data_IF_461263993450
#
_entry.id   IF_461263993450
#
_cell.length_a   1.000
_cell.length_b   1.000
_cell.length_c   1.000
_cell.angle_alpha   90.00
_cell.angle_beta   90.00
_cell.angle_gamma   90.00
#
_symmetry.space_group_name_H-M   'P 1'
#
loop_
_entity.id
_entity.type
_entity.pdbx_description
1 polymer ?
#
# COMPACT_ATOMS: atom_id res chain seq x y z
N UNK A 1 12.12 38.08 84.95
CA UNK A 1 12.04 38.03 83.61
C UNK A 1 12.61 36.69 83.02
N UNK A 2 12.19 35.64 83.16
CA UNK A 2 12.54 34.40 82.37
C UNK A 2 12.50 34.42 80.99
N UNK A 3 13.84 34.01 80.12
CA UNK A 3 13.57 34.01 78.68
C UNK A 3 13.59 32.59 78.37
N UNK A 4 12.60 32.33 77.84
CA UNK A 4 12.45 30.85 76.81
C UNK A 4 13.34 31.54 75.69
N UNK A 5 14.11 30.55 75.38
CA UNK A 5 15.23 30.29 73.98
C UNK A 5 13.98 28.80 73.56
N UNK A 6 13.08 29.39 72.39
CA UNK A 6 12.50 28.57 71.66
C UNK A 6 14.00 28.32 70.61
N UNK A 7 13.93 26.85 70.52
CA UNK A 7 15.22 26.55 69.17
C UNK A 7 13.97 25.47 68.32
N UNK A 8 13.77 26.71 66.97
CA UNK A 8 12.82 26.40 65.86
C UNK A 8 14.32 25.42 65.18
N UNK A 9 13.56 23.98 65.02
CA UNK A 9 14.40 23.00 64.11
C UNK A 9 13.81 23.00 62.80
N UNK A 10 14.03 23.56 61.87
CA UNK A 10 13.90 23.71 60.24
C UNK A 10 14.41 22.33 59.98
N UNK A 11 13.67 21.31 59.94
CA UNK A 11 14.37 19.87 59.06
C UNK A 11 14.02 20.52 57.45
N UNK A 12 14.84 21.29 56.84
CA UNK A 12 15.14 20.89 55.35
C UNK A 12 14.66 19.36 55.02
N UNK A 13 13.75 19.22 54.37
CA UNK A 13 13.64 17.63 53.76
C UNK A 13 14.17 18.19 52.52
N UNK A 14 15.55 18.03 51.97
CA UNK A 14 16.30 18.15 51.10
C UNK A 14 15.76 17.00 50.46
N UNK A 15 14.61 17.25 49.22
CA UNK A 15 14.29 16.03 48.50
C UNK A 15 15.22 15.67 47.79
N UNK A 16 15.35 14.25 48.12
CA UNK A 16 16.37 13.60 47.23
C UNK A 16 15.59 13.21 46.35
N UNK A 17 16.01 13.66 44.96
CA UNK A 17 15.05 13.58 43.29
C UNK A 17 15.97 11.80 43.60
N UNK A 18 15.85 10.97 44.19
CA UNK A 18 15.53 9.60 43.53
C UNK A 18 15.09 9.43 42.11
N UNK A 19 16.81 8.91 41.02
CA UNK A 19 17.13 9.26 40.59
C UNK A 19 16.14 8.02 39.98
N UNK A 20 15.10 8.50 39.47
CA UNK A 20 13.92 7.02 38.95
C UNK A 20 14.72 6.40 37.70
N UNK A 21 15.03 5.14 37.96
CA UNK A 21 14.86 4.19 37.09
C UNK A 21 13.49 4.47 35.96
N UNK A 22 14.29 4.31 34.75
CA UNK A 22 13.35 4.28 33.73
C UNK A 22 11.98 3.34 33.99
N UNK A 23 10.37 4.04 34.89
CA UNK A 23 9.43 3.40 34.92
C UNK A 23 9.04 3.37 33.48
N UNK A 24 8.29 1.64 33.46
CA UNK A 24 7.01 1.35 32.76
C UNK A 24 5.81 2.15 33.42
N UNK A 25 5.10 2.63 32.57
CA UNK A 25 4.28 3.55 33.31
C UNK A 25 2.55 2.96 32.01
N UNK A 26 1.88 2.23 32.36
CA UNK A 26 0.95 1.60 32.38
C UNK A 26 -0.44 2.39 31.97
N UNK A 27 -1.12 2.64 30.40
CA UNK A 27 -2.40 3.72 30.57
C UNK A 27 -3.53 2.32 31.48
N UNK A 28 -4.12 3.13 32.44
CA UNK A 28 -5.47 2.74 32.93
C UNK A 28 -6.79 2.70 32.11
N UNK A 29 -6.71 3.91 31.16
CA UNK A 29 -8.22 3.88 30.60
C UNK A 29 -9.10 5.00 31.33
N UNK A 30 -8.41 5.92 31.62
CA UNK A 30 -8.87 7.16 32.55
C UNK A 30 -9.89 8.28 31.25
N UNK A 31 -10.50 8.93 32.01
CA UNK A 31 -11.09 9.92 31.56
C UNK A 31 -11.81 10.21 30.10
N UNK A 32 -10.75 10.45 29.35
CA UNK A 32 -10.77 11.07 28.11
C UNK A 32 -9.73 10.98 26.92
N UNK A 33 -8.96 9.69 26.85
CA UNK A 33 -8.08 9.05 26.12
C UNK A 33 -7.08 9.96 26.11
N UNK A 34 -6.52 10.63 25.91
CA UNK A 34 -5.70 12.11 25.93
C UNK A 34 -4.27 11.67 26.42
N UNK A 35 -3.17 11.22 25.92
CA UNK A 35 -2.09 10.85 26.30
C UNK A 35 -1.38 11.89 27.13
N UNK A 36 -1.70 13.17 27.06
CA UNK A 36 -1.43 14.14 28.32
C UNK A 36 -2.23 14.26 29.73
N UNK A 37 -3.21 13.67 29.53
CA UNK A 37 -3.52 13.68 30.98
C UNK A 37 -3.50 12.40 31.82
N UNK A 38 -2.79 13.36 32.83
CA UNK A 38 -2.05 12.06 34.02
C UNK A 38 -3.05 10.97 34.84
N UNK A 39 -4.43 11.56 34.85
CA UNK A 39 -5.40 10.65 35.24
C UNK A 39 -5.38 9.30 34.57
N UNK A 40 -5.34 9.54 33.48
CA UNK A 40 -5.51 8.17 32.33
C UNK A 40 -4.04 7.41 32.68
N UNK A 41 -3.16 7.37 33.15
CA UNK A 41 -1.82 6.53 33.86
C UNK A 41 -2.02 6.00 34.44
N UNK A 42 -1.18 4.54 35.33
CA UNK A 42 -1.14 4.27 36.29
C UNK A 42 -0.37 5.47 36.86
N UNK A 43 -0.99 5.53 38.27
CA UNK A 43 -0.35 6.56 39.27
C UNK A 43 -0.44 8.05 39.11
N UNK A 44 -1.30 8.33 38.14
CA UNK A 44 -1.62 9.63 38.14
C UNK A 44 -0.13 10.78 37.38
N UNK A 45 0.25 9.82 36.56
CA UNK A 45 1.20 10.69 36.10
C UNK A 45 1.68 10.52 34.41
N UNK A 46 1.89 11.44 33.88
CA UNK A 46 2.46 11.38 32.12
C UNK A 46 3.29 10.79 32.22
N UNK A 47 3.95 9.63 31.25
CA UNK A 47 4.97 9.03 30.69
C UNK A 47 6.18 10.30 30.37
N UNK A 48 7.08 10.36 30.83
CA UNK A 48 8.61 11.58 30.52
C UNK A 48 9.53 10.79 29.67
N UNK A 49 10.48 11.76 29.07
CA UNK A 49 11.60 11.27 28.64
C UNK A 49 12.69 10.01 28.77
N UNK A 50 12.18 9.29 30.30
CA UNK A 50 12.42 8.52 30.45
C UNK A 50 12.11 7.11 31.24
N UNK A 51 11.07 7.31 30.67
CA UNK A 51 9.53 6.25 31.29
C UNK A 51 9.42 5.20 29.57
N UNK A 52 8.95 4.12 29.88
CA UNK A 52 8.02 3.24 28.99
C UNK A 52 6.50 3.49 29.27
N UNK A 53 6.19 4.15 28.23
CA UNK A 53 4.70 4.26 27.77
C UNK A 53 4.02 2.95 27.11
N UNK A 54 2.88 2.23 27.79
CA UNK A 54 2.30 1.02 28.07
C UNK A 54 0.95 1.16 28.03
N UNK A 55 0.53 0.41 26.05
CA UNK A 55 -0.97 -0.11 26.39
C UNK A 55 -1.11 -0.87 27.11
N UNK A 56 -2.50 -1.09 27.70
CA UNK A 56 -3.15 -2.27 28.61
C UNK A 56 -3.48 -3.27 28.14
N UNK A 57 -3.39 -4.65 28.21
CA UNK A 57 -4.05 -5.55 27.31
C UNK A 57 -5.34 -5.43 27.33
N UNK A 58 -6.10 -5.85 26.23
CA UNK A 58 -7.99 -5.53 25.96
C UNK A 58 -8.65 -4.63 25.68
N UNK A 59 -7.32 -3.48 25.51
CA UNK A 59 -7.95 -2.13 25.55
C UNK A 59 -8.50 -1.97 23.95
N UNK A 60 -9.21 -1.35 23.58
CA UNK A 60 -10.20 -0.94 22.04
C UNK A 60 -9.92 0.49 21.73
N UNK A 61 -9.55 1.13 22.72
CA UNK A 61 -9.48 2.89 22.21
C UNK A 61 -8.28 2.97 21.93
N UNK A 62 -8.22 3.73 20.70
CA UNK A 62 -7.16 5.07 20.93
C UNK A 62 -6.17 5.56 21.39
N UNK A 63 -5.04 5.79 21.85
CA UNK A 63 -4.16 6.68 22.99
C UNK A 63 -4.44 8.20 21.97
N UNK A 64 -5.17 9.02 22.43
CA UNK A 64 -5.05 10.60 21.76
C UNK A 64 -3.59 11.28 21.81
N UNK A 65 -2.77 11.42 21.09
CA UNK A 65 -1.59 12.37 20.93
C UNK A 65 -1.82 13.49 20.50
N UNK A 66 -2.50 14.61 21.94
CA UNK A 66 -2.51 15.68 21.82
C UNK A 66 -1.89 16.56 21.53
N UNK A 67 -0.82 16.83 21.88
CA UNK A 67 0.56 17.52 22.36
C UNK A 67 1.61 17.00 21.82
N UNK A 68 2.91 18.03 21.88
CA UNK A 68 4.15 17.27 21.47
C UNK A 68 4.95 16.02 23.11
N UNK A 69 5.18 15.04 22.75
CA UNK A 69 5.51 14.08 23.65
C UNK A 69 6.64 14.06 23.65
N UNK A 70 7.24 13.09 24.46
CA UNK A 70 8.43 12.43 24.44
C UNK A 70 8.62 11.62 25.41
N UNK A 71 9.27 10.19 25.21
CA UNK A 71 9.18 9.40 25.94
C UNK A 71 9.95 8.18 25.44
N UNK A 72 10.60 7.33 26.43
CA UNK A 72 11.97 6.37 26.60
C UNK A 72 11.67 5.70 25.46
N UNK A 73 10.77 5.32 25.57
CA UNK A 73 10.00 3.63 24.77
C UNK A 73 8.26 3.62 24.81
N UNK A 74 8.06 3.14 23.74
CA UNK A 74 6.31 3.12 23.29
C UNK A 74 6.32 1.64 22.59
N UNK A 75 5.63 1.05 23.63
CA UNK A 75 5.00 -0.37 23.62
C UNK A 75 3.31 -0.57 23.22
N UNK A 76 3.18 -0.88 22.10
CA UNK A 76 1.89 -1.44 22.10
C UNK A 76 1.91 -2.99 22.32
N UNK A 77 0.69 -3.37 22.93
CA UNK A 77 0.30 -4.83 22.94
C UNK A 77 -1.52 -5.27 23.28
N UNK A 78 -2.08 -4.07 23.16
CA UNK A 78 -3.63 -4.57 22.87
C UNK A 78 -3.92 -5.63 22.24
N UNK A 79 -4.95 -7.17 22.35
CA UNK A 79 -5.49 -7.80 21.91
C UNK A 79 -6.75 -7.19 21.13
N UNK A 80 -7.36 -6.31 20.89
CA UNK A 80 -8.73 -5.70 20.80
C UNK A 80 -8.86 -4.60 20.21
N UNK A 81 -7.68 -4.09 19.23
CA UNK A 81 -7.62 -3.29 18.37
C UNK A 81 -6.87 -1.72 18.84
N UNK A 82 -6.90 -1.62 20.45
CA UNK A 82 -5.98 -0.66 20.75
C UNK A 82 -4.58 -0.01 20.43
N UNK A 83 -4.58 1.36 20.61
CA UNK A 83 -3.15 1.41 20.10
C UNK A 83 -2.79 2.96 20.11
N UNK A 84 -2.19 3.51 18.95
CA UNK A 84 -2.51 5.19 19.58
C UNK A 84 -2.44 5.70 17.85
N UNK A 85 -3.10 7.39 18.69
CA UNK A 85 -3.48 8.17 17.57
C UNK A 85 -2.85 9.78 17.45
N UNK A 86 -2.19 9.97 16.40
CA UNK A 86 -1.33 11.21 16.06
C UNK A 86 -2.15 12.09 15.47
N UNK A 87 -3.01 13.04 15.79
CA UNK A 87 -3.85 13.84 14.99
C UNK A 87 -3.34 15.53 14.97
N UNK A 88 -2.66 15.44 16.07
CA UNK A 88 -1.60 16.64 15.83
C UNK A 88 -0.43 16.80 17.19
N UNK A 89 0.50 17.57 16.69
CA UNK A 89 2.14 17.63 17.43
C UNK A 89 2.67 16.39 17.42
N UNK A 90 3.99 16.02 18.00
CA UNK A 90 4.80 15.56 17.72
C UNK A 90 4.97 14.67 19.18
N UNK A 91 5.29 13.29 18.50
CA UNK A 91 5.50 12.16 19.37
C UNK A 91 6.92 11.47 19.05
N UNK A 92 7.88 11.81 20.44
CA UNK A 92 8.99 11.38 20.12
C UNK A 92 9.72 9.83 21.19
N UNK A 93 9.76 9.14 20.67
CA UNK A 93 10.34 7.75 21.48
C UNK A 93 11.81 7.57 20.75
N UNK A 94 13.00 7.71 21.90
CA UNK A 94 13.85 8.01 22.18
C UNK A 94 15.04 6.93 21.33
N UNK A 95 14.13 5.40 21.67
CA UNK A 95 14.92 4.02 22.03
C UNK A 95 14.41 3.04 21.08
N UNK A 96 13.08 2.80 21.92
CA UNK A 96 12.29 1.35 21.01
C UNK A 96 11.14 1.94 20.87
N UNK A 97 10.17 2.17 19.76
CA UNK A 97 8.93 2.03 19.35
C UNK A 97 8.28 0.70 19.16
N UNK A 98 7.87 -0.13 19.71
CA UNK A 98 7.09 -1.75 19.55
C UNK A 98 5.54 -1.96 19.71
N UNK A 99 5.07 -2.40 17.95
CA UNK A 99 3.91 -2.47 18.52
C UNK A 99 3.81 -3.69 18.28
N UNK A 100 2.69 -4.37 19.06
CA UNK A 100 2.22 -6.08 18.97
C UNK A 100 3.25 -6.78 19.89
N UNK A 101 3.58 -6.30 21.09
CA UNK A 101 4.89 -6.88 22.49
C UNK A 101 3.82 -7.48 23.02
N UNK A 102 2.49 -8.41 22.83
CA UNK A 102 1.94 -9.50 23.71
C UNK A 102 1.16 -10.69 22.41
N UNK A 103 1.23 -11.65 23.19
CA UNK A 103 1.15 -12.52 22.53
C UNK A 103 -0.77 -12.22 22.10
N UNK A 104 -1.10 -12.66 20.56
CA UNK A 104 -2.13 -12.03 20.09
C UNK A 104 -2.52 -10.65 19.60
N UNK A 105 -1.58 -9.98 20.20
CA UNK A 105 -1.83 -8.63 20.19
C UNK A 105 -2.52 -8.04 18.52
N UNK A 106 -3.64 -7.42 18.53
CA UNK A 106 -4.00 -6.57 17.52
C UNK A 106 -4.08 -4.94 17.59
N UNK A 107 -2.81 -4.34 17.35
CA UNK A 107 -2.27 -3.32 17.99
C UNK A 107 -2.52 -1.84 16.67
N UNK A 108 -3.00 -0.83 16.64
CA UNK A 108 -3.21 -0.09 15.60
C UNK A 108 -2.94 1.25 16.13
N UNK A 109 -1.91 2.06 15.15
CA UNK A 109 -1.51 3.34 15.11
C UNK A 109 -2.16 3.98 14.18
N UNK A 110 -2.80 5.41 14.32
CA UNK A 110 -3.25 6.22 13.13
C UNK A 110 -2.23 7.14 13.51
N UNK A 111 -1.68 7.75 12.18
CA UNK A 111 -1.04 9.09 12.06
C UNK A 111 -1.79 9.85 11.12
N UNK A 112 -2.86 11.07 11.52
CA UNK A 112 -3.17 11.39 11.00
C UNK A 112 -3.36 13.31 11.27
N UNK A 113 -1.96 13.84 10.56
CA UNK A 113 -1.78 14.79 11.18
C UNK A 113 -0.56 15.45 11.75
N UNK A 114 -0.72 14.71 12.50
CA UNK A 114 0.84 15.12 13.71
C UNK A 114 2.50 14.02 12.98
N UNK A 115 3.56 14.00 13.83
CA UNK A 115 4.53 13.64 13.53
C UNK A 115 4.89 12.35 14.54
N UNK A 116 5.00 10.72 14.08
CA UNK A 116 5.79 9.54 14.85
C UNK A 116 7.68 9.94 14.75
N UNK A 117 8.35 10.13 16.01
CA UNK A 117 9.93 10.51 15.36
C UNK A 117 10.21 9.43 16.54
N UNK A 118 10.31 8.03 15.75
CA UNK A 118 11.23 6.99 16.67
C UNK A 118 12.70 6.81 16.02
N UNK A 119 13.41 7.66 17.40
CA UNK A 119 14.81 7.52 17.38
C UNK A 119 15.59 6.71 17.34
N UNK A 120 15.11 5.19 18.24
CA UNK A 120 16.08 4.05 17.80
C UNK A 120 15.08 3.12 17.10
N UNK A 121 14.82 1.59 17.12
CA UNK A 121 14.74 0.41 16.38
C UNK A 121 12.93 0.52 16.74
N UNK A 122 12.45 0.47 15.35
CA UNK A 122 10.55 0.12 15.09
C UNK A 122 10.38 -1.11 14.85
N UNK A 123 9.99 -1.69 15.59
CA UNK A 123 9.45 -3.30 15.11
C UNK A 123 7.93 -2.96 15.70
N UNK A 124 7.49 -3.92 14.25
CA UNK A 124 5.50 -3.92 14.28
C UNK A 124 5.45 -5.10 14.13
N UNK A 125 4.46 -5.87 14.99
CA UNK A 125 4.36 -7.55 14.55
C UNK A 125 5.22 -8.00 15.58
N UNK A 126 5.53 -7.85 16.47
CA UNK A 126 6.37 -8.24 17.60
C UNK A 126 5.93 -9.50 17.76
N UNK A 127 4.92 -9.87 17.62
CA UNK A 127 4.30 -11.09 18.30
C UNK A 127 4.87 -11.99 19.05
N UNK A 128 4.59 -11.07 20.65
CA UNK A 128 4.94 -12.25 21.63
C UNK A 128 3.85 -13.87 21.85
N UNK A 129 4.52 -14.82 22.61
CA UNK A 129 4.55 -16.01 23.03
C UNK A 129 3.65 -16.55 21.94
N UNK A 130 2.84 -16.15 20.98
CA UNK A 130 1.68 -16.77 20.24
C UNK A 130 1.77 -16.16 18.74
N UNK A 131 2.29 -16.36 17.91
CA UNK A 131 3.01 -15.47 17.05
C UNK A 131 1.71 -15.19 15.71
N UNK A 132 0.28 -14.76 16.16
CA UNK A 132 -0.57 -14.88 15.28
C UNK A 132 -1.05 -13.32 15.64
N UNK A 133 -0.78 -12.15 16.06
CA UNK A 133 -0.73 -11.18 16.09
C UNK A 133 -0.88 -10.20 14.82
N UNK A 134 -1.62 -9.14 14.76
CA UNK A 134 -1.42 -8.19 13.52
C UNK A 134 -1.05 -6.61 14.39
N UNK A 135 -0.45 -6.37 13.80
CA UNK A 135 0.23 -4.53 14.41
C UNK A 135 0.17 -3.69 12.82
N UNK A 136 -0.60 -2.29 13.06
CA UNK A 136 -1.39 -1.99 11.85
C UNK A 136 -0.87 -0.62 12.24
N UNK A 137 0.27 0.19 11.23
CA UNK A 137 0.51 2.04 11.54
C UNK A 137 -0.23 1.98 9.99
N UNK A 138 -1.15 3.45 10.17
CA UNK A 138 -1.15 4.18 9.36
C UNK A 138 -1.09 4.99 9.33
N UNK A 139 -0.58 5.74 8.00
CA UNK A 139 -0.06 6.87 7.73
C UNK A 139 -0.83 7.76 7.13
N UNK A 140 -2.10 8.86 7.11
CA UNK A 140 -3.09 9.03 6.28
C UNK A 140 -2.58 10.85 5.93
N UNK A 141 -1.75 11.59 6.85
CA UNK A 141 -1.78 12.19 7.13
C UNK A 141 -0.08 12.74 7.93
N UNK A 142 0.77 14.25 7.69
CA UNK A 142 1.38 13.92 8.94
C UNK A 142 3.06 13.32 8.27
N UNK A 143 3.65 12.43 9.53
CA UNK A 143 4.83 12.04 9.21
C UNK A 143 5.20 11.31 9.92
N UNK A 144 5.98 9.80 9.51
CA UNK A 144 6.86 9.11 10.22
C UNK A 144 8.49 8.97 10.06
N UNK A 145 8.83 9.17 10.74
CA UNK A 145 10.18 9.16 10.70
C UNK A 145 10.73 8.19 11.70
N UNK A 146 11.56 6.98 11.12
CA UNK A 146 12.62 6.41 12.13
C UNK A 146 14.13 6.48 11.52
N UNK A 147 14.73 6.61 12.66
CA UNK A 147 16.38 6.85 12.44
C UNK A 147 17.04 5.70 12.61
N UNK A 148 16.48 5.02 13.28
CA UNK A 148 17.11 3.69 13.04
C UNK A 148 16.15 2.67 11.73
N UNK A 149 17.13 1.14 12.32
CA UNK A 149 16.22 -0.02 11.70
C UNK A 149 14.87 -0.03 11.80
N UNK A 150 13.44 -0.12 11.27
CA UNK A 150 12.30 -0.82 11.07
C UNK A 150 11.54 -1.90 10.25
N UNK A 151 11.17 -2.80 11.31
CA UNK A 151 10.53 -4.26 10.93
C UNK A 151 9.42 -4.25 11.20
N UNK A 152 8.48 -4.56 9.81
CA UNK A 152 7.52 -4.79 9.01
C UNK A 152 7.04 -6.58 9.69
N UNK A 153 6.89 -7.02 10.76
CA UNK A 153 6.33 -8.71 11.01
C UNK A 153 7.95 -9.17 11.12
N UNK A 154 8.33 -8.52 12.10
CA UNK A 154 9.24 -9.54 13.18
C UNK A 154 8.83 -10.86 13.67
N UNK A 155 7.79 -10.85 14.52
CA UNK A 155 7.36 -12.14 15.01
C UNK A 155 6.32 -12.79 14.70
N UNK A 156 5.00 -11.76 14.68
CA UNK A 156 3.87 -11.90 13.43
C UNK A 156 3.30 -10.83 12.24
N UNK A 157 2.33 -10.73 12.36
CA UNK A 157 1.75 -9.81 11.23
C UNK A 157 2.27 -8.40 11.84
N UNK A 158 3.21 -7.79 10.76
CA UNK A 158 2.89 -6.35 10.57
C UNK A 158 2.88 -5.46 9.76
N UNK A 159 2.04 -4.44 9.75
CA UNK A 159 1.00 -3.59 8.42
C UNK A 159 1.94 -2.37 8.65
N UNK A 160 2.33 -1.76 7.40
CA UNK A 160 2.36 0.07 7.46
C UNK A 160 1.64 -0.14 6.25
N UNK A 161 0.73 0.75 6.64
CA UNK A 161 -0.55 1.92 4.86
C UNK A 161 0.20 2.87 5.06
N UNK A 162 0.60 3.39 4.24
CA UNK A 162 1.17 5.32 3.72
C UNK A 162 0.12 5.18 3.04
N UNK A 163 -1.20 6.31 3.02
CA UNK A 163 -1.96 6.66 2.08
C UNK A 163 -2.07 8.03 2.02
N UNK A 164 -1.36 8.77 2.60
CA UNK A 164 -0.85 10.16 2.69
C UNK A 164 0.27 10.77 3.42
N UNK A 165 0.60 11.87 3.53
CA UNK A 165 2.02 12.46 4.04
C UNK A 165 3.57 11.83 4.04
N UNK A 166 4.38 11.43 4.37
CA UNK A 166 5.43 11.26 4.03
C UNK A 166 6.19 10.16 5.50
N UNK A 167 6.72 9.09 5.23
CA UNK A 167 7.67 8.59 5.89
C UNK A 167 9.12 8.41 5.69
N UNK A 168 10.15 8.76 6.60
CA UNK A 168 11.27 8.64 6.56
C UNK A 168 11.65 7.74 7.03
N UNK A 169 12.34 6.32 6.64
CA UNK A 169 13.46 5.61 7.28
C UNK A 169 14.95 6.00 6.95
N UNK A 170 16.01 6.31 7.66
CA UNK A 170 17.18 6.55 7.85
C UNK A 170 18.03 5.49 8.00
N UNK A 171 17.57 4.28 7.87
CA UNK A 171 18.38 2.74 7.99
C UNK A 171 17.83 2.22 7.36
N UNK A 172 17.67 0.89 7.35
CA UNK A 172 17.11 -0.43 6.91
C UNK A 172 15.72 -0.88 7.65
N UNK A 173 15.16 -1.12 6.47
CA UNK A 173 13.33 -1.44 6.49
C UNK A 173 13.56 -3.18 5.90
N UNK A 174 13.07 -4.00 6.67
CA UNK A 174 12.96 -5.21 6.76
C UNK A 174 10.70 -5.28 6.54
N UNK A 175 10.94 -6.53 5.48
CA UNK A 175 9.62 -6.90 5.73
C UNK A 175 9.37 -8.04 6.04
N UNK A 176 8.79 -9.01 7.11
CA UNK A 176 8.56 -10.52 6.47
C UNK A 176 10.15 -11.04 7.84
N UNK A 177 10.41 -10.78 8.43
CA UNK A 177 11.60 -11.28 9.17
C UNK A 177 12.61 -9.82 9.72
N UNK A 178 13.76 -10.30 10.51
CA UNK A 178 14.42 -8.89 11.15
C UNK A 178 16.63 -9.97 10.26
N UNK A 179 17.21 -9.40 10.47
CA UNK A 179 18.36 -9.69 9.91
C UNK A 179 18.92 -10.21 11.44
N UNK A 180 18.31 -10.60 12.61
CA UNK A 180 19.01 -11.29 13.67
C UNK A 180 19.03 -12.86 12.93
N UNK A 181 19.61 -13.91 14.03
CA UNK A 181 19.12 -14.94 13.66
C UNK A 181 17.90 -15.50 14.50
N UNK A 182 16.89 -15.10 14.76
CA UNK A 182 15.64 -15.32 15.08
C UNK A 182 15.02 -16.49 13.91
N UNK A 183 14.85 -17.78 14.36
CA UNK A 183 13.87 -18.54 13.18
C UNK A 183 12.15 -17.93 13.42
N UNK A 184 11.60 -17.02 14.20
CA UNK A 184 10.37 -16.71 13.93
C UNK A 184 10.34 -15.20 13.16
N UNK A 185 10.04 -16.02 12.34
CA UNK A 185 9.99 -14.14 11.42
C UNK A 185 8.36 -14.44 10.77
N UNK A 186 7.85 -13.28 10.74
CA UNK A 186 6.18 -13.02 10.79
C UNK A 186 5.91 -12.43 9.00
N UNK A 187 5.10 -11.87 9.34
CA UNK A 187 4.14 -11.26 7.78
C UNK A 187 4.45 -10.03 7.63
N UNK A 188 5.36 -9.32 7.22
CA UNK A 188 5.76 -7.81 6.83
C UNK A 188 5.27 -7.19 5.35
N UNK A 189 4.23 -6.47 5.60
CA UNK A 189 2.83 -5.62 4.56
C UNK A 189 3.34 -3.97 4.92
N UNK A 190 3.71 -3.89 3.39
CA UNK A 190 3.59 -2.75 2.96
C UNK A 190 2.46 -2.41 2.26
N UNK A 191 1.98 -1.08 2.58
CA UNK A 191 1.15 -0.51 1.30
C UNK A 191 0.92 0.92 0.96
N UNK A 192 1.43 1.24 -0.41
CA UNK A 192 1.47 2.70 -0.31
C UNK A 192 0.15 3.11 -1.45
N UNK A 193 -0.68 3.79 -0.95
CA UNK A 193 -1.87 4.52 -2.02
C UNK A 193 -1.72 5.51 -1.88
N UNK A 194 -2.81 6.62 -2.23
CA UNK A 194 -3.35 7.71 -2.40
C UNK A 194 -1.78 8.82 -3.22
N UNK A 195 -1.84 9.60 -2.22
CA UNK A 195 -0.31 10.94 -2.33
C UNK A 195 0.62 9.98 -1.21
N UNK A 196 0.57 9.36 -0.77
CA UNK A 196 1.45 8.24 -0.10
C UNK A 196 3.45 8.58 0.00
N UNK A 197 3.89 9.31 0.63
CA UNK A 197 5.58 8.96 0.08
C UNK A 197 6.24 8.07 1.22
N UNK A 198 7.51 7.20 0.97
CA UNK A 198 7.84 6.54 1.35
C UNK A 198 9.78 7.02 1.10
N UNK A 199 10.61 6.95 1.84
CA UNK A 199 11.93 7.42 1.67
C UNK A 199 13.27 6.45 2.62
N UNK A 200 13.77 5.66 1.98
CA UNK A 200 14.40 4.95 2.67
C UNK A 200 15.79 4.77 1.50
N UNK A 201 16.09 6.32 2.36
CA UNK A 201 17.47 6.28 1.10
C UNK A 201 18.92 6.25 1.91
N UNK A 202 18.93 5.77 3.10
CA UNK A 202 20.13 5.39 4.01
C UNK A 202 20.55 4.24 3.77
N UNK A 203 19.91 2.99 3.48
CA UNK A 203 20.13 1.88 3.51
C UNK A 203 18.97 0.90 2.90
N UNK A 204 19.49 -1.08 3.00
CA UNK A 204 18.67 -1.43 2.35
C UNK A 204 17.03 -1.15 2.42
N UNK A 205 16.17 -1.65 1.66
CA UNK A 205 14.62 -2.29 1.59
C UNK A 205 14.88 -3.93 1.42
N UNK A 206 14.57 -4.78 1.92
CA UNK A 206 14.44 -6.38 2.15
C UNK A 206 13.21 -6.77 2.30
N UNK A 207 12.49 -7.60 1.49
CA UNK A 207 11.62 -7.96 1.31
C UNK A 207 10.97 -9.67 1.31
N UNK A 208 10.87 -10.34 2.55
CA UNK A 208 10.84 -11.16 2.71
C UNK A 208 12.35 -12.01 3.17
N UNK A 209 12.67 -11.77 4.16
CA UNK A 209 13.72 -11.78 5.19
C UNK A 209 13.51 -13.12 6.08
N UNK A 210 14.78 -13.86 5.50
CA UNK A 210 14.83 -15.25 5.81
C UNK A 210 13.48 -16.01 6.23
N UNK A 211 13.03 -16.71 7.08
CA UNK A 211 11.73 -17.99 6.69
C UNK A 211 10.62 -17.03 6.95
N UNK A 212 10.04 -15.36 6.87
CA UNK A 212 8.89 -14.96 6.52
C UNK A 212 8.79 -14.14 5.19
N UNK A 213 7.80 -13.67 5.42
CA UNK A 213 7.20 -13.34 4.14
C UNK A 213 7.09 -11.90 4.24
N UNK A 214 7.07 -11.37 2.88
CA UNK A 214 7.11 -9.76 2.66
C UNK A 214 6.26 -9.37 1.34
N UNK A 215 5.59 -8.29 1.25
CA UNK A 215 5.15 -7.75 0.55
C UNK A 215 4.94 -6.39 0.29
N UNK A 216 5.38 -5.66 -0.56
CA UNK A 216 5.17 -4.31 -1.08
C UNK A 216 4.41 -4.23 -2.03
N UNK A 217 2.86 -3.26 -2.20
CA UNK A 217 2.52 -2.71 -2.61
C UNK A 217 1.93 -1.35 -3.20
N UNK A 218 2.16 -1.29 -4.58
CA UNK A 218 1.90 0.45 -4.44
C UNK A 218 1.11 0.70 -5.71
N UNK A 219 0.14 1.81 -5.00
CA UNK A 219 -1.14 1.86 -6.27
C UNK A 219 -1.36 3.53 -6.51
N UNK A 220 -2.08 4.13 -7.07
CA UNK A 220 -2.55 4.81 -7.14
C UNK A 220 -1.45 6.21 -7.75
N UNK A 221 -1.15 7.30 -7.19
CA UNK A 221 -0.34 8.44 -7.12
C UNK A 221 0.93 7.99 -6.11
N UNK A 222 0.83 7.11 -5.17
CA UNK A 222 2.26 6.85 -4.28
C UNK A 222 3.65 7.36 -4.99
N UNK A 223 4.75 7.56 -4.45
CA UNK A 223 6.09 7.71 -4.72
C UNK A 223 6.92 6.96 -3.07
N UNK A 224 7.50 6.21 -3.84
CA UNK A 224 9.00 5.75 -2.53
C UNK A 224 10.20 6.10 -3.68
N UNK A 225 11.21 6.18 -2.91
CA UNK A 225 12.46 6.37 -3.51
C UNK A 225 13.33 5.29 -2.25
N UNK A 226 13.84 4.22 -2.70
CA UNK A 226 15.06 3.01 -2.22
C UNK A 226 16.19 3.55 -2.43
N UNK A 227 17.00 3.27 -1.36
CA UNK A 227 18.71 3.12 -2.08
C UNK A 227 18.92 1.60 -2.32
N UNK A 228 18.65 0.52 -1.63
CA UNK A 228 18.54 -0.64 -2.20
C UNK A 228 17.23 -1.35 -2.32
N UNK A 229 17.06 -2.29 -2.97
CA UNK A 229 15.96 -2.86 -3.28
C UNK A 229 15.98 -4.42 -3.08
N UNK A 230 15.72 -5.50 -2.18
CA UNK A 230 15.89 -6.99 -2.02
C UNK A 230 14.73 -7.53 -2.00
N UNK A 231 14.45 -8.63 -3.22
CA UNK A 231 13.00 -9.07 -2.90
C UNK A 231 13.55 -10.37 -2.87
N UNK A 232 12.85 -11.00 -1.68
CA UNK A 232 13.25 -12.62 -1.05
C UNK A 232 14.36 -12.22 -0.70
N UNK A 233 14.99 -14.16 -0.06
CA UNK A 233 16.28 -13.76 1.05
C UNK A 233 16.52 -15.38 0.64
N UNK A 234 17.69 -15.52 -0.24
CA UNK A 234 18.62 -16.79 -0.11
C UNK A 234 19.50 -17.07 0.78
N UNK A 235 20.35 -16.13 1.22
CA UNK A 235 21.45 -15.80 1.99
C UNK A 235 21.64 -16.84 3.18
N UNK A 236 20.54 -18.10 3.48
CA UNK A 236 21.20 -18.52 4.44
C UNK A 236 19.83 -20.45 3.96
N UNK A 237 20.57 -21.13 3.18
CA UNK A 237 20.14 -22.50 3.04
C UNK A 237 19.03 -22.87 4.59
N UNK A 238 17.72 -23.11 3.78
CA UNK A 238 16.84 -23.55 4.27
C UNK A 238 16.10 -22.57 5.20
N UNK A 239 16.01 -21.47 5.00
CA UNK A 239 15.52 -20.32 5.77
C UNK A 239 15.40 -19.38 4.79
N UNK A 240 14.80 -20.00 3.53
CA UNK A 240 14.55 -19.14 1.94
C UNK A 240 13.71 -17.98 2.46
N UNK A 241 13.51 -17.06 2.08
CA UNK A 241 12.26 -15.80 2.29
C UNK A 241 11.64 -15.52 1.05
N UNK A 242 10.22 -15.48 1.07
CA UNK A 242 9.75 -14.89 -0.29
C UNK A 242 9.16 -13.35 0.20
N UNK A 243 9.69 -13.19 -1.03
CA UNK A 243 8.93 -11.56 -0.89
C UNK A 243 8.40 -11.80 -2.49
N UNK A 244 7.38 -10.22 -1.99
CA UNK A 244 6.16 -9.76 -3.31
C UNK A 244 6.56 -8.43 -3.26
N UNK A 245 6.37 -7.75 -4.84
CA UNK A 245 6.12 -6.45 -4.86
C UNK A 245 5.29 -6.54 -6.25
N UNK A 246 4.21 -5.88 -5.95
CA UNK A 246 2.96 -4.96 -7.02
C UNK A 246 3.11 -3.69 -7.09
N UNK A 247 3.57 -3.24 -8.26
CA UNK A 247 3.53 -1.86 -8.41
C UNK A 247 1.89 -1.88 -9.65
N UNK A 248 1.33 -1.47 -8.86
CA UNK A 248 -0.03 -1.29 -9.53
C UNK A 248 -0.69 0.20 -9.76
N UNK A 249 0.39 0.99 -9.16
CA UNK A 249 0.92 2.52 -9.71
C UNK A 249 1.32 3.55 -9.25
N UNK A 250 1.48 4.60 -8.89
CA UNK A 250 2.61 5.44 -8.24
C UNK A 250 4.36 5.32 -9.25
N UNK A 251 5.17 5.83 -8.41
CA UNK A 251 6.02 5.63 -8.79
C UNK A 251 7.46 5.29 -7.86
N UNK A 252 8.33 4.08 -8.38
CA UNK A 252 9.28 3.72 -7.09
C UNK A 252 10.70 4.11 -7.89
N UNK A 253 11.32 3.99 -7.28
CA UNK A 253 12.87 4.81 -7.67
C UNK A 253 13.53 4.20 -6.78
N UNK A 254 14.94 3.28 -7.59
CA UNK A 254 15.64 2.95 -7.23
C UNK A 254 17.14 3.41 -7.15
N UNK A 255 17.94 3.84 -5.92
CA UNK A 255 18.94 4.42 -6.35
C UNK A 255 20.51 3.41 -6.80
N UNK A 256 20.60 2.68 -5.82
CA UNK A 256 21.64 1.74 -6.05
C UNK A 256 21.58 0.41 -6.78
N UNK A 257 21.25 -0.67 -6.12
CA UNK A 257 20.87 -2.10 -6.42
C UNK A 257 19.44 -2.75 -6.53
N UNK A 258 18.91 -3.22 -7.01
CA UNK A 258 17.72 -4.20 -7.40
C UNK A 258 17.64 -5.46 -7.69
N UNK A 259 17.71 -6.29 -6.17
CA UNK A 259 18.20 -7.77 -6.45
C UNK A 259 16.70 -8.22 -6.35
N UNK A 260 16.32 -9.74 -7.03
CA UNK A 260 15.03 -10.55 -7.17
C UNK A 260 16.05 -11.95 -6.88
N UNK A 261 15.64 -12.74 -5.15
CA UNK A 261 16.29 -13.68 -5.30
C UNK A 261 15.15 -14.56 -4.20
N UNK A 262 14.65 -15.34 -5.32
CA UNK A 262 13.39 -16.32 -4.51
C UNK A 262 12.54 -15.38 -4.01
N UNK A 263 11.61 -14.42 -4.81
CA UNK A 263 10.65 -13.50 -5.06
C UNK A 263 9.67 -13.01 -6.09
N UNK A 264 9.12 -12.09 -6.45
CA UNK A 264 8.34 -12.40 -7.45
C UNK A 264 8.01 -10.83 -7.50
N UNK A 265 8.06 -10.13 -8.75
CA UNK A 265 7.86 -8.50 -9.38
C UNK A 265 6.24 -8.66 -9.94
N UNK A 266 5.58 -8.30 -9.59
CA UNK A 266 4.36 -7.32 -10.80
C UNK A 266 4.55 -6.53 -10.74
N UNK A 267 4.33 -5.89 -12.51
CA UNK A 267 4.52 -4.33 -12.68
C UNK A 267 3.12 -4.11 -13.35
N UNK A 268 1.90 -3.36 -12.98
CA UNK A 268 1.22 -3.42 -13.29
C UNK A 268 0.83 -1.27 -14.33
N UNK A 269 -0.07 -0.72 -13.94
CA UNK A 269 0.08 0.79 -13.94
C UNK A 269 0.87 1.24 -13.32
N UNK A 270 2.37 1.03 -12.74
CA UNK A 270 2.96 1.79 -12.12
C UNK A 270 3.94 1.87 -12.70
N UNK A 271 5.19 2.84 -12.25
CA UNK A 271 6.46 3.17 -13.07
C UNK A 271 7.76 2.93 -12.10
N UNK A 272 8.61 1.92 -12.64
CA UNK A 272 9.59 1.56 -12.21
C UNK A 272 10.93 2.72 -12.37
N UNK A 273 11.76 3.06 -11.64
CA UNK A 273 12.66 4.16 -11.92
C UNK A 273 14.20 3.17 -11.38
N UNK A 274 14.99 3.05 -12.19
CA UNK A 274 16.63 2.59 -11.44
C UNK A 274 17.53 3.59 -11.82
N UNK A 275 18.00 4.13 -10.97
CA UNK A 275 19.73 5.08 -11.17
C UNK A 275 20.67 4.03 -12.09
N UNK A 276 21.05 4.57 -12.86
CA UNK A 276 22.34 4.12 -14.34
C UNK A 276 21.20 3.31 -15.39
N UNK A 277 22.39 2.58 -16.07
CA UNK A 277 21.64 1.61 -17.31
C UNK A 277 21.70 0.64 -17.17
N UNK A 278 20.51 -0.01 -16.75
CA UNK A 278 20.19 -1.12 -16.06
C UNK A 278 18.79 -2.23 -17.03
N UNK A 279 18.89 -2.14 -18.42
CA UNK A 279 18.13 -2.53 -19.50
C UNK A 279 18.84 -4.11 -19.49
N UNK A 280 19.87 -4.14 -19.74
CA UNK A 280 20.59 -5.54 -19.44
C UNK A 280 20.36 -6.54 -18.39
N UNK A 281 20.13 -5.83 -17.30
CA UNK A 281 19.88 -6.63 -15.69
C UNK A 281 18.20 -6.67 -15.45
N UNK A 282 17.34 -6.17 -15.98
CA UNK A 282 15.83 -5.73 -16.49
C UNK A 282 15.71 -6.90 -17.08
N UNK A 283 16.35 -7.17 -18.58
CA UNK A 283 16.27 -7.80 -19.52
C UNK A 283 16.71 -9.33 -18.89
N UNK A 284 17.19 -9.95 -17.92
CA UNK A 284 17.56 -11.12 -17.57
C UNK A 284 16.73 -11.48 -16.33
N UNK A 285 16.49 -10.74 -15.83
CA UNK A 285 15.09 -10.66 -14.74
C UNK A 285 13.48 -11.30 -15.19
N UNK A 286 13.39 -10.76 -16.30
CA UNK A 286 12.14 -10.67 -17.01
C UNK A 286 12.52 -12.41 -18.16
N UNK A 287 13.93 -12.89 -18.25
CA UNK A 287 14.19 -13.85 -18.87
C UNK A 287 14.22 -15.27 -18.09
N UNK A 288 14.98 -14.63 -16.75
CA UNK A 288 14.24 -15.43 -15.38
C UNK A 288 12.89 -16.09 -14.78
N UNK A 289 12.21 -15.38 -15.83
CA UNK A 289 10.66 -15.38 -15.07
C UNK A 289 10.22 -14.60 -13.70
N UNK A 290 11.08 -13.67 -13.39
CA UNK A 290 10.83 -12.63 -11.76
C UNK A 290 10.23 -11.99 -11.77
N UNK A 291 9.64 -11.35 -12.77
CA UNK A 291 9.12 -10.16 -13.35
C UNK A 291 8.11 -10.62 -14.42
N UNK A 292 6.90 -10.37 -13.96
CA UNK A 292 5.33 -10.95 -14.81
C UNK A 292 4.83 -9.17 -14.67
N UNK A 293 4.00 -8.76 -15.93
CA UNK A 293 3.03 -7.55 -16.17
C UNK A 293 1.55 -7.81 -16.69
N UNK A 294 0.88 -7.08 -16.92
CA UNK A 294 -0.97 -7.15 -17.00
C UNK A 294 -1.02 -5.94 -17.66
N UNK A 295 -1.97 -4.95 -17.01
CA UNK A 295 -3.40 -4.01 -17.38
C UNK A 295 -2.01 -2.62 -18.04
N UNK A 296 -1.27 -2.76 -17.20
CA UNK A 296 -0.30 -1.05 -17.47
C UNK A 296 -0.86 0.10 -17.68
N UNK A 297 -0.31 1.32 -18.34
CA UNK A 297 -0.62 2.19 -18.46
C UNK A 297 -0.45 2.90 -19.46
N UNK A 298 -0.53 4.31 -19.56
CA UNK A 298 -0.65 4.89 -20.87
C UNK A 298 0.73 4.89 -21.73
N UNK A 299 0.87 5.02 -22.55
CA UNK A 299 2.90 4.95 -23.10
C UNK A 299 3.39 6.43 -23.08
N UNK A 300 4.09 6.29 -22.21
CA UNK A 300 5.16 7.12 -21.36
C UNK A 300 6.01 7.47 -22.59
N UNK A 301 6.22 6.70 -23.55
CA UNK A 301 7.64 7.08 -24.50
C UNK A 301 7.02 6.78 -26.20
N UNK A 302 7.86 7.05 -26.80
CA UNK A 302 7.84 6.70 -28.38
C UNK A 302 9.32 5.65 -28.23
N UNK A 303 10.07 6.16 -27.60
CA UNK A 303 11.49 5.81 -27.47
C UNK A 303 11.62 5.08 -26.60
N UNK A 304 12.37 3.65 -26.84
CA UNK A 304 12.57 3.14 -25.57
C UNK A 304 13.80 1.77 -26.04
N UNK A 305 14.67 1.55 -25.16
CA UNK A 305 15.92 0.51 -25.21
C UNK A 305 15.38 -1.01 -25.60
N UNK A 306 14.41 -0.81 -24.96
CA UNK A 306 14.09 -2.93 -24.70
C UNK A 306 12.50 -2.26 -24.92
N UNK A 307 11.76 -4.12 -25.19
CA UNK A 307 10.50 -4.18 -24.88
C UNK A 307 10.17 -5.84 -24.79
N UNK A 308 9.52 -6.30 -24.17
CA UNK A 308 8.82 -7.64 -23.97
C UNK A 308 7.09 -7.79 -24.09
N UNK A 309 6.62 -8.70 -24.48
CA UNK A 309 5.25 -8.78 -24.79
C UNK A 309 4.84 -9.91 -24.05
N UNK A 310 3.59 -10.39 -23.70
CA UNK A 310 2.50 -11.09 -23.48
C UNK A 310 1.03 -11.41 -23.91
N UNK A 311 0.16 -11.81 -23.25
CA UNK A 311 -0.90 -11.84 -23.87
C UNK A 311 -1.84 -11.04 -23.00
N UNK A 312 -1.41 -9.63 -22.27
CA UNK A 312 -2.01 -8.90 -21.73
C UNK A 312 -1.25 -7.16 -22.11
N UNK A 313 -0.48 -7.43 -22.12
CA UNK A 313 0.25 -6.14 -22.63
C UNK A 313 2.15 -6.09 -23.36
N UNK A 314 2.59 -4.85 -22.74
CA UNK A 314 3.86 -4.74 -23.18
C UNK A 314 4.54 -4.15 -22.24
N UNK A 315 5.59 -4.75 -21.68
CA UNK A 315 6.29 -4.41 -20.72
C UNK A 315 7.82 -3.11 -21.55
N UNK A 316 7.84 -2.31 -21.27
CA UNK A 316 9.09 -0.95 -21.73
C UNK A 316 10.10 -1.10 -20.52
N UNK A 317 11.71 -0.94 -21.46
CA UNK A 317 12.40 -0.22 -20.60
C UNK A 317 13.01 0.58 -21.41
N UNK A 318 13.08 1.93 -20.93
CA UNK A 318 14.16 3.10 -21.37
C UNK A 318 15.30 3.06 -20.99
N UNK A 319 15.96 3.82 -20.97
CA UNK A 319 16.91 4.66 -20.65
C UNK A 319 17.44 6.15 -21.11
N UNK A 320 18.08 6.80 -20.49
CA UNK A 320 18.13 8.22 -20.60
C UNK A 320 17.25 9.40 -21.39
N UNK A 321 16.39 8.62 -22.37
CA UNK A 321 14.92 9.18 -22.83
C UNK A 321 14.08 10.14 -21.89
N UNK A 322 13.16 9.08 -20.94
CA UNK A 322 12.68 9.36 -20.28
C UNK A 322 13.41 10.22 -18.80
N UNK A 323 14.30 9.77 -18.51
CA UNK A 323 14.98 10.35 -16.91
C UNK A 323 16.52 9.86 -17.57
N UNK A 324 17.07 11.21 -17.85
CA UNK A 324 18.26 11.31 -17.88
C UNK A 324 19.18 10.57 -16.69
N UNK A 325 20.08 10.00 -17.40
CA UNK A 325 21.34 8.81 -16.49
C UNK A 325 20.07 7.59 -15.78
N UNK A 326 18.85 7.20 -16.00
CA UNK A 326 18.22 6.14 -15.50
C UNK A 326 17.52 5.37 -16.53
N UNK A 327 17.56 3.91 -16.16
CA UNK A 327 16.59 3.21 -16.52
C UNK A 327 14.96 3.17 -16.08
N UNK A 328 14.04 3.53 -16.40
CA UNK A 328 12.48 4.01 -16.51
C UNK A 328 11.84 2.57 -17.39
N UNK A 329 11.18 1.60 -16.25
CA UNK A 329 10.46 0.25 -16.79
C UNK A 329 8.54 0.71 -16.46
N UNK A 330 7.85 0.75 -17.75
CA UNK A 330 6.76 0.18 -17.40
C UNK A 330 5.92 -0.23 -18.30
N UNK A 331 4.50 -0.62 -17.75
CA UNK A 331 3.99 -1.58 -18.89
C UNK A 331 2.61 -0.51 -19.68
N UNK A 332 2.97 -0.80 -20.86
CA UNK A 332 1.67 -0.15 -22.02
C UNK A 332 0.49 -1.68 -21.91
N UNK A 333 -0.53 -1.06 -21.78
CA UNK A 333 -1.63 -2.34 -22.24
C UNK A 333 -1.67 -2.12 -23.71
N UNK A 334 -1.71 -3.44 -24.13
CA UNK A 334 -1.80 -3.62 -25.69
C UNK A 334 -3.35 -3.54 -25.55
N UNK A 335 -3.71 -2.40 -25.78
CA UNK A 335 -5.00 -1.95 -25.58
C UNK A 335 -5.57 -3.05 -26.89
N UNK A 336 -7.14 -3.76 -26.17
CA UNK A 336 -8.01 -4.09 -27.35
C UNK A 336 -8.27 -3.09 -28.10
N UNK A 337 -7.75 -3.34 -29.04
CA UNK A 337 -8.59 -2.18 -30.38
C UNK A 337 -9.64 -2.97 -30.50
N UNK A 338 -11.04 -2.63 -29.78
CA UNK A 338 -12.02 -2.66 -30.07
C UNK A 338 -12.28 -1.43 -31.81
N UNK A 339 -11.60 -2.20 -32.67
CA UNK A 339 -11.82 -1.44 -33.68
C UNK A 339 -13.27 -1.22 -33.86
N UNK A 340 -13.28 0.03 -34.32
CA UNK A 340 -15.51 -0.08 -34.41
C UNK A 340 -15.49 -0.81 -35.27
N UNK A 341 -16.79 -1.91 -34.79
CA UNK A 341 -16.93 -2.67 -36.29
C UNK A 341 -17.76 -2.12 -37.13
N UNK A 342 -16.97 -1.53 -38.12
CA UNK A 342 -17.94 -0.94 -38.94
C UNK A 342 -19.09 -1.44 -39.87
N UNK A 343 -20.40 -1.33 -39.38
CA UNK A 343 -21.70 -1.79 -39.78
C UNK A 343 -21.38 -1.37 -41.60
N UNK A 344 -21.41 -1.88 -42.13
CA UNK A 344 -21.02 -1.36 -43.66
C UNK A 344 -22.56 -1.34 -44.25
N UNK A 345 -22.68 -1.30 -45.82
CA UNK A 345 -23.67 -1.08 -46.35
C UNK A 345 -25.19 -1.88 -45.63
N UNK A 346 -26.10 -1.25 -45.05
CA UNK A 346 -27.48 -1.59 -44.93
C UNK A 346 -28.42 -1.64 -45.65
N UNK A 347 -29.32 -2.97 -46.32
CA UNK A 347 -30.40 -2.51 -47.27
C UNK A 347 -31.72 -3.30 -46.25
N UNK A 348 -32.55 -2.37 -47.26
CA UNK A 348 -34.05 -2.78 -46.34
C UNK A 348 -35.07 -3.62 -47.69
N UNK A 349 -35.27 -4.89 -48.19
CA UNK A 349 -36.17 -5.10 -48.83
C UNK A 349 -37.83 -5.27 -48.26
N UNK A 350 -38.54 -4.86 -48.76
CA UNK A 350 -39.78 -5.09 -48.34
C UNK A 350 -40.41 -6.19 -49.66
N UNK A 351 -41.03 -7.46 -48.50
CA UNK A 351 -41.43 -8.86 -49.23
C UNK A 351 -42.80 -9.13 -48.33
N UNK A 352 -43.91 -8.71 -49.20
CA UNK A 352 -45.43 -9.32 -48.71
C UNK A 352 -45.81 -8.31 -47.75
N UNK A 353 -45.97 -8.82 -46.42
CA UNK A 353 -46.33 -8.14 -45.35
C UNK A 353 -44.96 -8.12 -44.11
N UNK A 354 -43.44 -8.37 -44.74
CA UNK A 354 -42.27 -8.34 -44.40
C UNK A 354 -41.22 -7.13 -44.35
N UNK A 355 -40.55 -6.69 -43.43
CA UNK A 355 -39.51 -5.89 -43.50
C UNK A 355 -38.33 -6.89 -43.55
N UNK A 356 -37.12 -7.01 -44.62
CA UNK A 356 -36.05 -7.79 -44.45
C UNK A 356 -34.78 -6.96 -44.87
N UNK A 357 -34.14 -7.15 -43.33
CA UNK A 357 -33.04 -6.04 -43.11
C UNK A 357 -31.69 -6.88 -43.07
N UNK A 358 -31.10 -6.35 -44.08
CA UNK A 358 -29.66 -7.09 -44.47
C UNK A 358 -28.50 -6.36 -44.11
N UNK A 359 -27.41 -6.04 -43.55
CA UNK A 359 -25.66 -5.70 -43.57
C UNK A 359 -24.99 -7.08 -43.36
N UNK A 360 -23.71 -6.49 -43.76
CA UNK A 360 -22.65 -6.96 -43.75
C UNK A 360 -22.17 -7.14 -42.15
N UNK A 361 -22.19 -8.56 -41.61
CA UNK A 361 -21.84 -8.78 -40.53
C UNK A 361 -19.99 -9.09 -39.76
N UNK A 362 -19.85 -8.80 -39.07
CA UNK A 362 -18.59 -9.80 -38.34
C UNK A 362 -18.41 -9.96 -37.42
N UNK A 363 -17.73 -11.29 -37.51
CA UNK A 363 -18.22 -12.64 -36.67
C UNK A 363 -17.71 -12.25 -34.50
N UNK A 364 -17.05 -11.16 -34.73
CA UNK A 364 -16.24 -10.40 -33.22
C UNK A 364 -17.41 -9.76 -32.40
N UNK A 365 -18.64 -9.45 -33.36
CA UNK A 365 -19.38 -8.41 -32.86
C UNK A 365 -21.18 -9.08 -32.10
N UNK A 366 -21.56 -8.50 -31.28
CA UNK A 366 -23.11 -8.37 -31.31
C UNK A 366 -24.10 -7.88 -31.76
N UNK A 367 -24.68 -7.99 -32.35
CA UNK A 367 -26.22 -7.27 -33.01
C UNK A 367 -27.22 -6.83 -32.07
N UNK A 368 -27.97 -5.64 -32.42
CA UNK A 368 -29.39 -5.52 -32.12
C UNK A 368 -30.12 -5.14 -33.09
N UNK A 369 -31.16 -5.10 -33.63
CA UNK A 369 -31.95 -4.48 -34.72
C UNK A 369 -33.14 -4.00 -33.89
N UNK A 370 -33.32 -3.04 -34.16
CA UNK A 370 -34.60 -1.77 -33.38
C UNK A 370 -35.32 -1.12 -34.92
N UNK A 371 -36.84 -0.95 -34.34
CA UNK A 371 -37.69 -0.39 -35.29
C UNK A 371 -38.51 0.82 -34.45
N UNK A 372 -38.47 1.70 -35.57
CA UNK A 372 -39.62 3.02 -34.43
C UNK A 372 -40.15 3.74 -35.47
N UNK A 373 -41.54 4.01 -34.95
CA UNK A 373 -42.66 4.25 -35.76
C UNK A 373 -42.39 5.70 -36.78
N UNK A 374 -41.50 6.14 -36.08
CA UNK A 374 -41.00 8.07 -36.05
C UNK A 374 -39.96 8.23 -36.12
N UNK A 375 -38.94 8.75 -37.12
CA UNK A 375 -37.58 9.24 -37.27
C UNK A 375 -37.38 9.92 -36.39
N UNK A 376 -38.43 11.12 -35.87
CA UNK A 376 -38.60 12.39 -34.76
C UNK A 376 -38.50 12.21 -33.75
N UNK A 377 -39.67 11.86 -33.87
CA UNK A 377 -40.56 11.41 -32.41
C UNK A 377 -40.58 10.06 -31.80
N UNK A 378 -40.27 9.45 -31.23
CA UNK A 378 -40.75 7.82 -30.48
C UNK A 378 -39.64 7.31 -29.40
N UNK A 379 -39.93 6.30 -29.08
CA UNK A 379 -38.93 5.33 -28.77
C UNK A 379 -38.23 3.98 -29.17
N UNK A 380 -37.04 3.69 -29.80
CA UNK A 380 -36.65 2.60 -30.55
C UNK A 380 -37.27 0.93 -29.50
N UNK A 381 -37.79 0.44 -30.26
CA UNK A 381 -38.09 -0.62 -29.66
C UNK A 381 -37.12 -2.05 -30.61
N UNK A 382 -36.70 -2.74 -29.61
CA UNK A 382 -35.93 -4.04 -30.03
C UNK A 382 -36.82 -5.08 -30.43
N UNK A 383 -36.43 -5.32 -31.91
CA UNK A 383 -36.94 -6.62 -33.08
C UNK A 383 -36.06 -7.44 -32.62
N UNK A 384 -35.17 -7.43 -32.08
CA UNK A 384 -33.69 -8.66 -31.99
C UNK A 384 -32.72 -8.30 -31.20
N UNK A 385 -32.30 -8.83 -29.97
CA UNK A 385 -30.85 -8.44 -29.48
C UNK A 385 -30.01 -9.86 -29.31
N UNK A 386 -28.76 -9.29 -29.22
CA UNK A 386 -27.75 -10.50 -28.85
C UNK A 386 -27.68 -11.28 -29.58
N UNK A 387 -28.00 -11.06 -31.08
CA UNK A 387 -27.66 -11.38 -32.33
C UNK A 387 -25.99 -11.96 -32.50
N UNK A 388 -25.63 -13.16 -32.40
CA UNK A 388 -24.43 -13.19 -32.84
C UNK A 388 -23.64 -13.06 -34.37
N UNK A 389 -22.38 -11.84 -34.25
CA UNK A 389 -22.50 -11.97 -35.33
C UNK A 389 -21.96 -13.32 -36.36
N UNK A 390 -21.41 -12.93 -37.48
CA UNK A 390 -21.25 -13.75 -38.52
C UNK A 390 -19.68 -12.95 -39.53
N UNK A 391 -18.92 -13.60 -39.59
CA UNK A 391 -18.65 -13.25 -41.35
C UNK A 391 -18.81 -13.33 -42.02
N UNK A 392 -19.98 -12.15 -42.84
CA UNK A 392 -21.13 -12.66 -43.55
C UNK A 392 -22.20 -11.38 -43.84
N UNK A 393 -22.82 -11.64 -45.05
CA UNK A 393 -24.36 -11.45 -44.93
C UNK A 393 -25.25 -11.99 -43.73
N UNK A 394 -25.67 -11.07 -43.13
CA UNK A 394 -26.42 -11.00 -41.75
C UNK A 394 -27.84 -10.57 -42.57
N UNK A 395 -29.19 -11.46 -42.02
CA UNK A 395 -30.27 -10.79 -42.64
C UNK A 395 -31.38 -11.08 -41.44
N UNK A 396 -32.38 -10.11 -41.03
CA UNK A 396 -33.68 -10.78 -40.36
C UNK A 396 -34.59 -10.25 -41.35
N UNK A 397 -35.69 -11.15 -40.91
CA UNK A 397 -37.10 -10.69 -41.25
C UNK A 397 -37.85 -10.39 -40.32
N UNK A 398 -38.95 -9.52 -40.33
CA UNK A 398 -39.80 -9.21 -39.51
C UNK A 398 -41.02 -8.31 -40.13
N UNK A 399 -42.09 -8.90 -39.33
CA UNK A 399 -43.68 -8.92 -39.55
C UNK A 399 -43.72 -6.95 -39.69
N UNK A 400 -44.32 -6.45 -41.04
CA UNK A 400 -44.62 -5.13 -40.95
C UNK A 400 -46.23 -4.81 -40.21
N UNK A 401 -46.14 -4.64 -38.88
CA UNK A 401 -47.29 -4.25 -38.23
C UNK A 401 -48.02 -3.16 -38.37
N UNK A 402 -47.57 -1.38 -38.71
CA UNK A 402 -47.41 -0.31 -38.98
C UNK A 402 -47.29 -0.15 -40.51
N UNK A 403 -47.93 0.90 -40.81
CA UNK A 403 -47.78 1.17 -42.24
C UNK A 403 -46.40 2.24 -42.22
N UNK A 404 -46.00 2.44 -41.22
CA UNK A 404 -44.38 3.02 -41.40
C UNK A 404 -43.95 2.61 -40.38
N UNK A 405 -42.50 2.35 -40.54
CA UNK A 405 -41.38 2.18 -39.54
C UNK A 405 -40.11 2.61 -40.34
N UNK A 406 -39.29 2.62 -39.39
CA UNK A 406 -37.74 2.66 -39.34
C UNK A 406 -36.46 1.83 -38.32
N UNK A 407 -35.70 1.18 -39.21
CA UNK A 407 -35.23 0.36 -38.77
C UNK A 407 -33.58 0.76 -38.54
N UNK A 408 -32.99 0.84 -37.70
CA UNK A 408 -31.09 0.56 -37.27
C UNK A 408 -30.82 -0.54 -36.82
N UNK A 409 -29.38 -1.05 -36.84
CA UNK A 409 -28.71 -1.99 -36.45
C UNK A 409 -27.64 -1.42 -35.49
N UNK A 410 -27.74 -1.94 -34.22
CA UNK A 410 -26.72 -1.75 -33.43
C UNK A 410 -25.77 -2.60 -33.40
N UNK A 411 -24.11 -2.28 -33.27
CA UNK A 411 -23.34 -2.96 -32.80
C UNK A 411 -22.59 -2.60 -30.78
N UNK A 412 -22.92 -4.17 -30.53
CA UNK A 412 -22.68 -4.02 -28.93
C UNK A 412 -21.33 -4.47 -28.63
#
# INVERSE_FOLDING_TARGET
MRRLLGVVIVSAMAGLAMHATAAQILWDGGTDLLFSTAENWVGGVVPATLDEAKTKTGMTDLIIIDSDQTVMKLTGGSRNGGGYQIDAGTLNVLTIYAEGNTARANCLTVIDGGTLNAQGVSKIGMGGDDDTGTSTIQLKSGAFNSADVVTLGHESTGILEISGGTATFNSRLWMGGDGGTDTRNGNGILTLTGDGVLNVQSNDVVVGKRLGEGTITMADSASAVFKNLEIGDVSVVGQEGSGAMNLLGGTLNVMEDFAIDNGSVLIDAGTFVWDGDHVADFSALVAAGDISWTNGQEMLSETYAASWTNDTGVLFADYDNLNVGKTTVWVSSTATTNTPVEIGSISLVLSETNSVVSWQGDSSAMYAIQSCPDLVEGFWSNIETNVPGIDGAMVITNEITEPQAFYRVIVE
#
